data_IF_564098588127
#
_entry.id   IF_564098588127
#
_cell.length_a   1.000
_cell.length_b   1.000
_cell.length_c   1.000
_cell.angle_alpha   90.00
_cell.angle_beta   90.00
_cell.angle_gamma   90.00
#
_symmetry.space_group_name_H-M   'P 1'
#
loop_
_entity.id
_entity.type
_entity.pdbx_description
1 polymer ?
#
# COMPACT_ATOMS: atom_id res chain seq x y z
N UNK A 1 -47.69 7.11 22.45
CA UNK A 1 -47.04 7.11 21.25
C UNK A 1 -45.26 7.09 21.46
N UNK A 2 -45.26 5.78 21.24
CA UNK A 2 -43.80 5.26 21.35
C UNK A 2 -43.03 5.87 20.35
N UNK A 3 -42.01 6.86 20.72
CA UNK A 3 -40.67 6.97 20.37
C UNK A 3 -39.86 5.78 20.31
N UNK A 4 -39.58 5.46 19.48
CA UNK A 4 -38.52 4.75 19.42
C UNK A 4 -37.16 5.17 18.94
N UNK A 5 -36.53 5.42 20.05
CA UNK A 5 -34.69 6.14 19.65
C UNK A 5 -33.93 5.62 18.79
N UNK A 6 -33.98 5.61 17.38
CA UNK A 6 -33.03 4.43 16.63
C UNK A 6 -31.78 5.31 17.13
N UNK A 7 -30.63 4.42 18.27
CA UNK A 7 -29.60 4.45 18.30
C UNK A 7 -28.36 3.98 16.75
N UNK A 8 -28.58 5.33 16.69
CA UNK A 8 -27.13 5.37 15.27
C UNK A 8 -25.93 4.38 16.00
N UNK A 9 -25.49 3.73 15.80
CA UNK A 9 -24.42 3.18 16.38
C UNK A 9 -23.46 4.13 15.32
N UNK A 10 -22.33 5.30 16.03
CA UNK A 10 -21.01 5.51 15.07
C UNK A 10 -20.27 3.79 14.46
N UNK A 11 -20.52 4.53 13.13
CA UNK A 11 -19.47 3.33 12.15
C UNK A 11 -18.42 4.08 12.33
N UNK A 12 -17.37 3.47 13.34
CA UNK A 12 -15.64 4.16 13.22
C UNK A 12 -15.08 3.34 11.88
N UNK A 13 -15.09 4.13 11.07
CA UNK A 13 -13.46 3.98 10.35
C UNK A 13 -12.07 3.96 10.94
N UNK A 14 -12.40 2.55 11.06
CA UNK A 14 -11.04 2.57 11.52
C UNK A 14 -9.64 3.04 10.20
N UNK A 15 -9.58 4.26 10.59
CA UNK A 15 -8.35 4.83 9.45
C UNK A 15 -7.14 3.89 9.71
N UNK A 16 -6.55 3.08 8.68
CA UNK A 16 -5.20 2.34 8.84
C UNK A 16 -4.55 3.11 8.63
N UNK A 17 -3.38 2.94 9.71
CA UNK A 17 -2.50 4.17 9.21
C UNK A 17 -1.33 3.61 8.72
N UNK A 18 -0.62 4.32 7.26
CA UNK A 18 0.40 3.85 6.50
C UNK A 18 1.31 3.11 7.09
N UNK A 19 1.81 1.88 6.95
CA UNK A 19 3.03 1.39 7.27
C UNK A 19 4.30 1.45 6.28
N UNK A 20 5.24 1.96 7.21
CA UNK A 20 6.91 2.28 6.50
C UNK A 20 6.92 0.75 6.49
N UNK A 21 6.70 0.67 4.70
CA UNK A 21 7.46 -1.21 4.58
C UNK A 21 8.65 -0.85 3.51
N UNK A 22 9.55 -1.37 3.41
CA UNK A 22 11.05 -1.02 1.99
C UNK A 22 10.91 -2.92 1.42
N UNK A 23 11.05 -2.07 0.18
CA UNK A 23 11.15 -3.47 -0.69
C UNK A 23 12.60 -3.38 -0.84
N UNK A 24 13.46 -4.68 -1.23
CA UNK A 24 14.74 -4.53 -1.72
C UNK A 24 14.63 -3.91 -2.70
N UNK A 25 15.95 -3.47 -3.65
CA UNK A 25 16.29 -2.74 -4.76
C UNK A 25 16.32 -3.61 -5.88
N UNK A 26 15.64 -3.68 -6.82
CA UNK A 26 15.34 -4.79 -8.55
C UNK A 26 16.99 -4.68 -8.75
N UNK A 27 17.89 -5.61 -8.98
CA UNK A 27 19.46 -5.41 -9.37
C UNK A 27 18.93 -5.99 -11.36
N UNK A 28 17.87 -6.95 -11.34
CA UNK A 28 17.81 -7.52 -12.92
C UNK A 28 18.69 -8.89 -12.86
N UNK A 29 19.35 -9.60 -11.94
CA UNK A 29 19.76 -11.11 -11.69
C UNK A 29 18.95 -12.23 -11.90
N UNK A 30 19.62 -13.23 -12.90
CA UNK A 30 18.60 -14.34 -12.93
C UNK A 30 18.35 -15.25 -11.76
N UNK A 31 18.21 -14.91 -10.52
CA UNK A 31 17.73 -15.25 -9.40
C UNK A 31 16.90 -14.25 -8.48
N UNK A 32 16.44 -12.76 -9.60
CA UNK A 32 15.62 -11.67 -9.15
C UNK A 32 14.72 -11.62 -10.03
N UNK A 33 13.80 -12.41 -9.89
CA UNK A 33 12.35 -12.72 -11.11
C UNK A 33 11.52 -11.48 -10.90
N UNK A 34 11.64 -10.29 -12.01
CA UNK A 34 11.14 -8.98 -11.84
C UNK A 34 9.49 -9.40 -11.46
N UNK A 35 8.93 -10.48 -11.92
CA UNK A 35 7.62 -10.66 -11.82
C UNK A 35 7.40 -10.89 -9.79
N UNK A 36 8.25 -11.95 -9.33
CA UNK A 36 8.07 -11.67 -8.03
C UNK A 36 8.38 -10.43 -7.31
N UNK A 37 9.19 -9.54 -7.31
CA UNK A 37 9.59 -8.39 -7.19
C UNK A 37 8.36 -7.30 -7.38
N UNK A 38 7.70 -7.21 -8.52
CA UNK A 38 7.14 -6.59 -8.39
C UNK A 38 5.52 -6.69 -7.89
N UNK A 39 5.44 -8.41 -6.86
CA UNK A 39 4.25 -8.48 -6.13
C UNK A 39 4.63 -7.78 -4.60
N UNK A 40 6.01 -7.36 -4.36
CA UNK A 40 6.44 -7.14 -3.40
C UNK A 40 6.18 -5.80 -3.25
N UNK A 41 6.79 -5.17 -4.27
CA UNK A 41 6.12 -3.54 -4.56
C UNK A 41 5.29 -3.13 -4.37
N UNK A 42 4.26 -4.42 -4.70
CA UNK A 42 2.48 -3.78 -4.86
C UNK A 42 1.96 -4.13 -3.29
N UNK A 43 2.41 -4.93 -2.89
CA UNK A 43 2.31 -4.88 -1.05
C UNK A 43 3.13 -3.94 -0.25
N UNK A 44 3.50 -3.27 -1.05
CA UNK A 44 4.57 -2.33 -0.12
C UNK A 44 3.89 -1.04 -0.72
N UNK A 45 3.47 -0.66 -1.75
CA UNK A 45 2.80 0.73 -2.60
C UNK A 45 1.09 0.79 -1.79
N UNK A 46 0.45 -0.63 -1.19
CA UNK A 46 -0.38 -1.02 -0.97
C UNK A 46 -0.64 -0.61 0.77
N UNK A 47 0.55 -0.98 1.41
CA UNK A 47 0.91 -0.63 3.16
C UNK A 47 1.29 0.81 2.87
N UNK A 48 1.72 1.44 2.59
CA UNK A 48 2.29 2.64 2.35
C UNK A 48 1.08 3.50 2.40
N UNK A 49 -0.02 3.04 1.53
CA UNK A 49 -1.20 3.55 0.91
C UNK A 49 -0.87 5.06 -0.03
N UNK A 50 0.22 4.18 -1.02
CA UNK A 50 0.68 5.36 -2.33
C UNK A 50 -0.41 5.31 -2.87
N UNK A 51 -2.15 6.05 -2.95
CA UNK A 51 -2.71 6.31 -4.11
C UNK A 51 -2.38 6.76 -5.01
N UNK A 52 -1.65 8.19 -5.27
CA UNK A 52 -0.96 8.59 -6.32
C UNK A 52 -0.64 8.06 -7.30
N UNK A 53 -0.88 7.84 -8.67
CA UNK A 53 -0.23 7.22 -9.56
C UNK A 53 1.26 7.86 -9.80
N UNK A 54 1.30 9.00 -9.55
CA UNK A 54 2.66 9.58 -9.76
C UNK A 54 3.72 9.22 -8.90
N UNK A 55 3.41 8.95 -7.50
CA UNK A 55 4.19 8.83 -6.15
C UNK A 55 4.53 7.10 -6.33
N UNK A 56 3.21 6.39 -6.97
CA UNK A 56 3.85 4.77 -6.95
C UNK A 56 4.99 5.25 -8.39
N UNK A 57 4.78 5.26 -9.32
CA UNK A 57 6.23 5.89 -10.15
C UNK A 57 7.26 5.44 -9.85
N UNK A 58 7.18 6.94 -8.97
CA UNK A 58 8.45 7.05 -8.41
C UNK A 58 8.77 6.49 -7.47
N UNK A 59 8.46 6.11 -6.39
CA UNK A 59 8.56 4.94 -5.75
C UNK A 59 9.26 3.88 -6.63
N UNK A 60 8.68 3.21 -7.34
CA UNK A 60 9.12 2.21 -7.76
C UNK A 60 10.62 2.24 -8.53
N UNK A 61 10.47 3.74 -9.31
CA UNK A 61 11.60 4.38 -10.05
C UNK A 61 12.86 4.41 -9.04
N UNK A 62 12.52 4.67 -7.64
CA UNK A 62 13.56 4.86 -6.75
C UNK A 62 14.29 3.45 -6.14
N UNK A 63 13.53 2.51 -6.61
CA UNK A 63 13.34 1.02 -5.82
C UNK A 63 14.46 0.37 -7.01
N UNK A 64 14.90 0.55 -7.93
CA UNK A 64 15.80 0.24 -9.21
C UNK A 64 17.50 0.25 -8.40
N UNK A 65 17.88 -0.55 -8.41
CA UNK A 65 19.47 -0.37 -8.68
C UNK A 65 20.05 0.11 -9.62
N UNK A 66 21.19 0.92 -9.64
CA UNK A 66 22.10 2.07 -10.45
C UNK A 66 22.59 1.06 -11.11
#
# INVERSE_FOLDING_TARGET
MNSHRQSATPVTTMRVAPLKLDVSPYRGGENEPLARWFVELDAVITARQLRDPIQQVLFAMSNLAD
#
